data_IF_912016763700
#
_entry.id   IF_912016763700
#
_cell.length_a   1.000
_cell.length_b   1.000
_cell.length_c   1.000
_cell.angle_alpha   90.00
_cell.angle_beta   90.00
_cell.angle_gamma   90.00
#
_symmetry.space_group_name_H-M   'P 1'
#
loop_
_entity.id
_entity.type
_entity.pdbx_description
1 polymer ?
#
# COMPACT_ATOMS: atom_id res chain seq x y z
N UNK A 1 31.59 -48.55 -25.90
CA UNK A 1 30.04 -47.45 -25.96
C UNK A 1 29.72 -47.10 -23.95
N UNK A 2 29.32 -45.84 -24.19
CA UNK A 2 28.54 -45.27 -23.30
C UNK A 2 29.43 -45.27 -21.57
N UNK A 3 29.70 -43.78 -21.63
CA UNK A 3 30.04 -42.81 -20.54
C UNK A 3 28.49 -42.47 -19.81
N UNK A 4 28.82 -42.71 -18.35
CA UNK A 4 27.95 -41.36 -17.45
C UNK A 4 28.70 -41.15 -16.82
N UNK A 5 28.59 -39.80 -16.66
CA UNK A 5 29.01 -38.48 -15.58
C UNK A 5 28.01 -39.00 -14.81
N UNK A 6 28.00 -38.60 -13.31
CA UNK A 6 26.67 -38.39 -12.21
C UNK A 6 27.24 -37.08 -11.73
N UNK A 7 26.54 -36.30 -12.15
CA UNK A 7 26.63 -35.20 -11.45
C UNK A 7 25.66 -34.97 -9.87
N UNK A 8 26.18 -33.86 -8.95
CA UNK A 8 24.84 -33.95 -7.91
C UNK A 8 24.38 -32.73 -7.87
N UNK A 9 22.79 -33.02 -8.26
CA UNK A 9 22.32 -31.60 -7.63
C UNK A 9 22.80 -31.15 -6.42
N UNK A 10 22.71 -30.22 -6.33
CA UNK A 10 22.15 -29.71 -4.55
C UNK A 10 21.20 -28.52 -4.99
N UNK A 11 20.41 -28.90 -4.35
CA UNK A 11 19.16 -28.26 -4.24
C UNK A 11 19.50 -27.32 -3.50
N UNK A 12 19.29 -25.86 -3.53
CA UNK A 12 18.84 -24.35 -2.65
C UNK A 12 17.59 -24.81 -2.01
N UNK A 13 17.92 -24.69 -0.28
CA UNK A 13 15.94 -24.12 0.07
C UNK A 13 15.95 -23.04 -0.47
N UNK A 14 14.93 -22.58 -1.43
CA UNK A 14 14.40 -21.04 -1.32
C UNK A 14 13.65 -20.69 0.18
N UNK A 15 13.98 -20.29 1.29
CA UNK A 15 13.67 -19.48 2.25
C UNK A 15 12.43 -18.64 1.72
N UNK A 16 11.11 -19.08 1.41
CA UNK A 16 10.01 -17.93 0.91
C UNK A 16 9.78 -17.65 2.55
N UNK A 17 10.08 -16.42 2.96
CA UNK A 17 9.68 -14.96 3.05
C UNK A 17 8.40 -14.94 3.42
N UNK A 18 7.39 -15.75 4.22
CA UNK A 18 6.15 -15.36 3.82
C UNK A 18 6.21 -14.15 4.66
N UNK A 19 5.77 -12.98 3.47
CA UNK A 19 5.89 -11.45 3.92
C UNK A 19 3.92 -11.71 4.08
N UNK A 20 3.46 -11.08 5.26
CA UNK A 20 1.95 -10.99 5.77
C UNK A 20 1.26 -10.15 4.74
N UNK A 21 0.08 -11.60 4.27
CA UNK A 21 -0.11 -11.45 3.26
C UNK A 21 -1.22 -9.64 3.65
N UNK A 22 -0.73 -8.57 2.56
CA UNK A 22 -1.16 -7.10 2.72
C UNK A 22 -2.64 -7.27 2.21
N UNK A 23 -3.93 -7.01 3.26
CA UNK A 23 -4.52 -6.63 2.70
C UNK A 23 -5.35 -6.17 1.53
N UNK A 24 -5.46 -6.74 0.68
CA UNK A 24 -5.56 -6.64 -0.99
C UNK A 24 -5.74 -4.96 -1.41
N UNK A 25 -4.88 -4.37 -1.18
CA UNK A 25 -4.54 -3.64 -2.25
C UNK A 25 -4.84 -4.12 -3.52
N UNK A 26 -6.09 -3.58 -4.35
CA UNK A 26 -6.68 -3.93 -5.56
C UNK A 26 -4.85 -3.18 -6.66
N UNK A 27 -4.56 -4.69 -7.04
CA UNK A 27 -3.43 -4.60 -7.67
C UNK A 27 -3.52 -3.87 -9.06
N UNK A 28 -4.69 -3.73 -9.30
CA UNK A 28 -4.97 -2.98 -10.79
C UNK A 28 -4.67 -1.03 -10.48
N UNK A 29 -5.10 -1.30 -9.24
CA UNK A 29 -4.83 0.44 -9.06
C UNK A 29 -3.75 0.81 -7.87
N UNK A 30 -3.25 0.05 -7.58
CA UNK A 30 -1.49 0.42 -7.74
C UNK A 30 -0.76 1.46 -8.17
N UNK A 31 -0.71 1.00 -9.48
CA UNK A 31 0.26 1.83 -10.48
C UNK A 31 -0.73 3.34 -10.49
N UNK A 32 -1.77 3.58 -10.32
CA UNK A 32 -2.33 5.12 -10.61
C UNK A 32 -2.53 5.58 -8.50
N UNK A 33 -2.28 5.00 -7.61
CA UNK A 33 -1.41 5.79 -6.65
C UNK A 33 -0.05 6.00 -6.58
N UNK A 34 0.41 5.29 -7.14
CA UNK A 34 1.82 5.67 -7.54
C UNK A 34 2.32 6.54 -7.79
N UNK A 35 1.85 6.70 -9.30
CA UNK A 35 1.54 7.73 -10.61
C UNK A 35 0.94 9.36 -9.86
N UNK A 36 -0.08 9.33 -9.06
CA UNK A 36 -0.06 10.33 -8.12
C UNK A 36 0.35 10.77 -7.06
N UNK A 37 1.23 9.98 -6.48
CA UNK A 37 2.18 10.60 -5.34
C UNK A 37 3.61 10.92 -6.10
N UNK A 38 3.95 9.90 -7.45
CA UNK A 38 4.75 10.74 -8.08
C UNK A 38 4.74 11.94 -8.68
N UNK A 39 4.11 12.53 -9.40
CA UNK A 39 3.46 13.44 -9.48
C UNK A 39 2.90 14.92 -8.90
N UNK A 40 2.46 14.56 -7.76
CA UNK A 40 2.69 15.25 -6.26
C UNK A 40 4.18 15.14 -5.32
N UNK A 41 5.06 15.07 -6.34
CA UNK A 41 6.59 15.13 -5.67
C UNK A 41 6.20 14.53 -4.42
N UNK A 42 5.34 13.50 -3.54
CA UNK A 42 5.77 12.52 -2.46
C UNK A 42 7.03 11.65 -2.84
N UNK A 43 8.00 11.67 -1.54
CA UNK A 43 8.90 11.19 -1.83
C UNK A 43 8.45 9.85 -0.58
N UNK A 44 9.27 8.51 -1.15
CA UNK A 44 8.82 7.33 -0.28
C UNK A 44 9.93 6.55 -0.25
N UNK A 45 9.96 5.76 0.36
CA UNK A 45 11.30 4.77 0.55
C UNK A 45 11.66 3.42 -0.11
N UNK A 46 10.12 3.21 -0.39
CA UNK A 46 10.12 2.38 -1.39
C UNK A 46 8.78 1.89 -1.92
N UNK A 47 8.44 1.32 -3.09
CA UNK A 47 6.92 1.12 -3.72
C UNK A 47 6.22 0.13 -2.49
N UNK A 48 6.83 -0.44 -1.94
CA UNK A 48 6.36 -1.29 -1.35
C UNK A 48 5.95 -0.54 -0.20
N UNK A 49 6.40 0.03 0.98
CA UNK A 49 6.08 0.74 1.72
C UNK A 49 5.22 1.85 1.83
N UNK A 50 4.99 2.43 1.06
CA UNK A 50 4.17 3.62 0.13
C UNK A 50 2.79 3.13 0.16
N UNK A 51 2.64 1.54 -0.75
CA UNK A 51 1.63 1.06 -1.14
C UNK A 51 0.78 0.21 0.14
N UNK A 52 1.51 -0.20 1.36
CA UNK A 52 1.73 -0.45 2.40
C UNK A 52 1.10 0.60 3.38
N UNK A 53 1.47 1.72 3.66
CA UNK A 53 0.87 2.95 4.13
C UNK A 53 -0.35 3.16 3.64
N UNK A 54 -1.22 3.30 2.12
CA UNK A 54 -2.01 3.41 1.66
C UNK A 54 -3.22 2.58 2.27
N UNK A 55 -2.47 1.20 1.84
CA UNK A 55 -3.87 -0.07 2.04
C UNK A 55 -4.03 0.09 3.81
N UNK A 56 -3.06 0.35 4.48
CA UNK A 56 -3.34 0.26 5.84
C UNK A 56 -4.18 1.47 6.37
N UNK A 57 -3.77 2.69 5.40
CA UNK A 57 -5.03 3.69 5.62
C UNK A 57 -6.27 3.12 5.44
N UNK A 58 -6.41 2.77 4.61
CA UNK A 58 -7.49 2.09 4.04
C UNK A 58 -8.31 1.16 4.55
N UNK A 59 -7.56 0.56 5.33
CA UNK A 59 -8.41 -0.75 6.13
C UNK A 59 -8.72 -0.32 7.65
N UNK A 60 -7.97 0.82 8.17
CA UNK A 60 -8.33 1.20 9.55
C UNK A 60 -9.04 1.97 9.41
N UNK A 61 -9.65 2.79 8.80
CA UNK A 61 -10.87 3.91 8.05
C UNK A 61 -12.02 2.84 8.23
N UNK A 62 -11.49 1.94 6.92
CA UNK A 62 -13.07 0.93 6.48
C UNK A 62 -13.24 0.49 7.78
N UNK A 63 -12.74 -0.22 8.50
CA UNK A 63 -13.23 -1.02 9.88
C UNK A 63 -13.13 -0.44 10.91
N UNK A 64 -13.10 0.96 10.95
CA UNK A 64 -13.10 1.98 12.47
C UNK A 64 -12.13 1.89 13.39
N UNK A 65 -11.26 1.23 12.88
CA UNK A 65 -10.05 0.95 13.74
C UNK A 65 -9.30 1.57 14.45
N UNK A 66 -9.45 3.42 13.64
CA UNK A 66 -8.81 4.41 14.48
C UNK A 66 -9.92 5.66 14.03
N UNK A 67 -9.97 6.57 14.56
CA UNK A 67 -10.36 7.58 14.36
C UNK A 67 -9.52 8.41 13.03
N UNK A 68 -9.86 9.07 12.04
CA UNK A 68 -9.75 9.59 10.90
C UNK A 68 -8.48 10.35 11.26
N UNK A 69 -8.58 11.42 12.46
CA UNK A 69 -7.19 11.96 12.44
C UNK A 69 -6.17 10.77 13.08
N UNK A 70 -6.14 10.33 13.95
CA UNK A 70 -5.18 9.52 14.11
C UNK A 70 -4.68 8.67 13.12
N UNK A 71 -5.06 8.13 12.11
CA UNK A 71 -4.61 7.69 10.81
C UNK A 71 -3.76 8.50 10.10
N UNK A 72 -4.46 9.59 10.10
CA UNK A 72 -3.59 11.01 9.51
C UNK A 72 -2.30 11.59 10.35
N UNK A 73 -2.43 11.30 11.50
CA UNK A 73 -1.28 11.21 12.29
C UNK A 73 -0.27 9.99 12.15
N UNK A 74 -0.05 9.16 11.97
CA UNK A 74 0.45 8.31 11.92
C UNK A 74 1.32 8.33 10.17
N UNK A 75 0.52 8.81 9.62
CA UNK A 75 1.23 9.38 8.27
C UNK A 75 2.36 10.50 8.48
N UNK A 76 1.56 11.73 9.37
CA UNK A 76 3.15 12.28 9.58
C UNK A 76 3.78 11.95 10.51
N UNK A 77 3.78 10.88 10.80
CA UNK A 77 5.16 10.72 12.30
C UNK A 77 5.86 9.76 11.28
N UNK A 78 5.91 9.56 10.07
CA UNK A 78 6.40 9.03 8.97
C UNK A 78 7.61 9.84 8.83
N UNK A 79 7.09 11.12 8.72
CA UNK A 79 8.12 12.52 8.43
C UNK A 79 7.46 13.30 7.23
N UNK A 80 6.18 12.77 7.19
CA UNK A 80 5.62 13.38 6.02
C UNK A 80 4.66 15.01 6.47
N UNK A 81 5.06 15.61 5.68
CA UNK A 81 4.00 17.47 6.10
C UNK A 81 2.82 16.96 6.14
N UNK A 82 2.03 18.30 7.12
CA UNK A 82 0.58 17.78 6.72
C UNK A 82 -0.13 18.13 5.24
N UNK A 83 0.63 18.50 4.29
CA UNK A 83 0.16 18.80 2.92
C UNK A 83 0.38 17.18 2.33
N UNK A 84 1.23 17.04 2.36
CA UNK A 84 1.73 15.48 1.75
C UNK A 84 1.50 14.37 2.10
N UNK A 85 0.88 14.40 3.81
CA UNK A 85 -0.61 13.42 4.41
C UNK A 85 -1.70 13.38 3.33
N UNK A 86 -1.82 15.01 3.90
CA UNK A 86 -3.44 14.61 2.94
C UNK A 86 -3.47 14.31 1.05
N UNK A 87 -2.15 14.44 0.34
CA UNK A 87 -1.91 14.17 -0.83
C UNK A 87 -1.95 12.68 -0.73
N UNK A 88 -1.05 11.90 0.45
CA UNK A 88 -1.66 10.52 0.51
C UNK A 88 -2.69 9.86 0.92
N UNK A 89 -3.29 10.27 1.72
CA UNK A 89 -4.58 9.70 2.43
C UNK A 89 -5.90 10.05 1.17
N UNK A 90 -5.76 11.49 0.52
CA UNK A 90 -6.62 11.51 -0.66
C UNK A 90 -6.15 10.46 -1.90
N UNK A 91 -4.95 10.40 -2.06
CA UNK A 91 -4.84 9.04 -3.32
C UNK A 91 -4.86 7.38 -2.77
N UNK A 92 -4.40 7.58 -1.52
CA UNK A 92 -5.52 5.68 -0.94
C UNK A 92 -6.53 6.00 -0.77
N UNK A 93 -7.26 6.52 -0.07
CA UNK A 93 -8.73 5.94 -0.46
C UNK A 93 -9.46 6.03 -1.66
N UNK A 94 -9.04 6.86 -2.62
CA UNK A 94 -9.20 6.95 -4.03
C UNK A 94 -8.76 5.32 -4.81
N UNK A 95 -7.39 5.01 -4.72
CA UNK A 95 -7.27 4.18 -5.16
C UNK A 95 -7.84 2.42 -4.75
N UNK A 96 -7.72 2.51 -3.61
CA UNK A 96 -8.03 1.43 -2.10
C UNK A 96 -9.01 1.33 -1.32
N UNK A 97 -10.06 2.40 -1.31
CA UNK A 97 -11.34 2.36 -0.92
C UNK A 97 -12.57 2.81 -1.56
N UNK A 98 -12.44 2.71 -2.93
CA UNK A 98 -13.30 3.41 -3.70
C UNK A 98 -15.05 3.18 -3.68
N UNK A 99 -15.37 2.42 -2.04
CA UNK A 99 -16.68 2.54 -1.49
C UNK A 99 -16.48 3.81 -0.47
N UNK A 100 -15.28 4.31 0.19
CA UNK A 100 -15.45 5.18 1.21
C UNK A 100 -15.44 6.50 0.50
N UNK A 101 -14.79 6.87 -0.80
CA UNK A 101 -15.10 8.03 -1.47
C UNK A 101 -16.51 8.37 -1.58
N UNK A 102 -17.44 7.61 -2.22
CA UNK A 102 -18.80 7.15 -2.56
C UNK A 102 -19.34 7.90 -1.11
N UNK A 103 -18.76 7.06 -0.32
CA UNK A 103 -19.89 7.86 1.04
C UNK A 103 -19.60 8.97 1.55
N UNK A 104 -18.31 9.70 1.50
CA UNK A 104 -17.61 10.90 1.75
C UNK A 104 -18.74 11.74 0.94
N UNK A 105 -18.49 11.30 -0.12
CA UNK A 105 -19.28 12.72 -1.62
C UNK A 105 -20.81 12.63 -1.04
N UNK A 106 -21.38 11.57 -0.58
CA UNK A 106 -22.78 11.58 -0.48
C UNK A 106 -22.52 12.67 1.24
N UNK A 107 -22.04 12.18 2.14
CA UNK A 107 -22.08 13.00 3.54
C UNK A 107 -21.97 14.60 3.24
N UNK A 108 -21.21 15.15 2.31
CA UNK A 108 -20.50 16.38 1.52
C UNK A 108 -21.98 17.15 1.03
N UNK A 109 -23.05 16.46 0.52
CA UNK A 109 -24.09 16.73 -0.06
C UNK A 109 -25.41 16.94 0.90
N UNK A 110 -25.67 16.13 1.99
CA UNK A 110 -26.43 16.09 2.73
C UNK A 110 -26.56 17.18 4.09
#
# INVERSE_FOLDING_TARGET
MKAALAAPLIALPALLCSVPAVANADPANTPDYIAYLDQNHIKYSSQETIVHVGTNLCNQLRNNMLPPDQALMRIQNMGYSSQQTKVIAFAAVEAFCPDMDIDAQQAAKS
#
